data_IF_679385407166
#
_entry.id   IF_679385407166
#
_cell.length_a   1.000
_cell.length_b   1.000
_cell.length_c   1.000
_cell.angle_alpha   90.00
_cell.angle_beta   90.00
_cell.angle_gamma   90.00
#
_symmetry.space_group_name_H-M   'P 1'
#
loop_
_entity.id
_entity.type
_entity.pdbx_description
1 polymer ?
#
# COMPACT_ATOMS: atom_id res chain seq x y z
N UNK A 1 -1.12 -18.65 25.12
CA UNK A 1 -1.64 -17.60 24.05
C UNK A 1 -1.37 -18.68 23.03
N UNK A 2 -2.35 -19.82 22.48
CA UNK A 2 -2.08 -21.04 21.82
C UNK A 2 -2.02 -20.25 20.28
N UNK A 3 -1.02 -20.18 19.61
CA UNK A 3 -0.54 -20.30 18.45
C UNK A 3 -1.32 -21.09 17.21
N UNK A 4 -2.46 -20.77 16.79
CA UNK A 4 -2.78 -21.58 15.70
C UNK A 4 -2.42 -21.36 14.67
N UNK A 5 -1.48 -22.31 14.52
CA UNK A 5 -0.85 -22.38 13.26
C UNK A 5 -1.48 -23.36 11.95
N UNK A 6 -1.64 -22.15 11.55
CA UNK A 6 -2.73 -22.40 10.25
C UNK A 6 -1.84 -23.74 9.45
N UNK A 7 -2.10 -24.65 9.12
CA UNK A 7 -1.18 -25.79 8.54
C UNK A 7 -1.45 -26.53 7.86
N UNK A 8 -1.50 -25.56 6.18
CA UNK A 8 -1.87 -25.51 5.51
C UNK A 8 -2.24 -24.56 4.00
N UNK A 9 -1.82 -23.10 4.44
CA UNK A 9 -2.43 -22.14 3.81
C UNK A 9 -0.85 -21.87 2.53
N UNK A 10 -1.00 -22.57 1.64
CA UNK A 10 0.04 -22.44 0.66
C UNK A 10 -0.41 -20.44 -0.23
N UNK A 11 0.83 -19.69 -0.08
CA UNK A 11 0.77 -18.24 -0.51
C UNK A 11 0.34 -18.69 -1.84
N UNK A 12 -0.08 -17.84 -2.65
CA UNK A 12 -0.48 -17.55 -3.59
C UNK A 12 0.60 -16.90 -4.45
N UNK A 13 0.58 -17.48 -5.88
CA UNK A 13 1.98 -16.58 -6.46
C UNK A 13 1.56 -14.95 -6.70
N UNK A 14 2.69 -14.81 -7.89
CA UNK A 14 2.06 -12.95 -7.58
C UNK A 14 1.12 -12.71 -8.47
N UNK A 15 1.27 -13.23 -10.05
CA UNK A 15 -0.10 -13.87 -11.23
C UNK A 15 -1.34 -14.01 -10.83
N UNK A 16 -1.24 -14.46 -9.33
CA UNK A 16 -2.90 -15.29 -9.21
C UNK A 16 -3.31 -14.08 -8.25
N UNK A 17 -2.41 -13.71 -7.13
CA UNK A 17 -2.36 -12.48 -6.33
C UNK A 17 -3.52 -11.04 -7.56
N UNK A 18 -2.77 -11.11 -8.30
CA UNK A 18 -3.36 -9.99 -9.37
C UNK A 18 -4.32 -10.22 -9.80
N UNK A 19 -5.10 -11.64 -10.55
CA UNK A 19 -6.05 -11.80 -10.83
C UNK A 19 -6.94 -11.78 -9.99
N UNK A 20 -6.78 -12.35 -8.61
CA UNK A 20 -7.62 -12.50 -7.50
C UNK A 20 -7.84 -10.43 -6.87
N UNK A 21 -6.92 -9.82 -7.19
CA UNK A 21 -7.21 -8.48 -7.17
C UNK A 21 -7.82 -7.95 -8.06
N UNK A 22 -8.08 -8.56 -9.31
CA UNK A 22 -8.49 -7.65 -10.31
C UNK A 22 -9.96 -8.41 -10.48
N UNK A 23 -10.27 -9.48 -10.02
CA UNK A 23 -11.15 -10.17 -9.66
C UNK A 23 -12.44 -10.15 -8.38
N UNK A 24 -11.67 -9.18 -7.49
CA UNK A 24 -12.58 -8.51 -6.25
C UNK A 24 -13.41 -7.38 -6.77
N UNK A 25 -15.16 -7.63 -6.27
CA UNK A 25 -16.15 -6.50 -6.34
C UNK A 25 -16.23 -5.63 -5.20
N UNK A 26 -15.85 -6.08 -4.18
CA UNK A 26 -16.21 -5.34 -3.19
C UNK A 26 -14.85 -5.05 -2.43
N UNK A 27 -14.96 -4.41 -1.00
CA UNK A 27 -13.58 -3.80 -0.54
C UNK A 27 -13.29 -4.87 0.68
N UNK A 28 -14.40 -5.72 0.95
CA UNK A 28 -15.14 -6.84 2.17
C UNK A 28 -14.10 -7.97 1.34
N UNK A 29 -13.68 -8.27 0.50
CA UNK A 29 -13.36 -9.13 -0.29
C UNK A 29 -12.07 -9.02 -0.54
N UNK A 30 -11.28 -7.45 -0.71
CA UNK A 30 -10.09 -7.07 -0.93
C UNK A 30 -9.27 -7.09 0.43
N UNK A 31 -10.05 -6.94 1.15
CA UNK A 31 -9.53 -6.75 2.54
C UNK A 31 -9.13 -8.45 3.22
N UNK A 32 -10.28 -9.20 3.05
CA UNK A 32 -9.77 -10.56 3.45
C UNK A 32 -8.78 -11.03 2.68
N UNK A 33 -7.90 -10.81 1.15
CA UNK A 33 -7.48 -11.15 0.66
C UNK A 33 -6.05 -10.54 1.04
N UNK A 34 -6.11 -9.24 1.42
CA UNK A 34 -4.96 -8.33 1.99
C UNK A 34 -4.54 -8.85 3.24
N UNK A 35 -5.25 -9.43 4.02
CA UNK A 35 -5.35 -10.17 5.60
C UNK A 35 -4.87 -11.73 5.16
N UNK A 36 -5.11 -12.20 4.60
CA UNK A 36 -4.45 -13.48 4.19
C UNK A 36 -3.71 -13.55 3.56
N UNK A 37 -3.44 -12.81 2.79
CA UNK A 37 -2.00 -13.32 2.19
C UNK A 37 -0.79 -12.44 2.33
N UNK A 38 -0.94 -11.38 3.60
CA UNK A 38 -0.51 -10.37 4.34
C UNK A 38 0.25 -9.05 4.11
N UNK A 39 -0.75 -8.54 2.63
CA UNK A 39 -0.04 -7.61 1.64
C UNK A 39 0.19 -6.24 2.89
N UNK A 40 1.52 -5.85 2.82
CA UNK A 40 1.36 -5.24 3.28
C UNK A 40 1.84 -3.52 2.37
N UNK A 41 0.63 -2.51 2.90
CA UNK A 41 0.65 -1.70 1.85
C UNK A 41 1.55 -0.35 2.76
N UNK A 42 2.59 -0.05 2.28
CA UNK A 42 3.16 1.11 2.97
C UNK A 42 2.03 2.67 2.78
N UNK A 43 2.14 3.34 3.18
CA UNK A 43 1.87 4.99 3.57
C UNK A 43 2.75 5.80 3.52
N UNK A 44 3.21 6.66 2.03
CA UNK A 44 4.15 7.31 2.07
C UNK A 44 3.78 8.89 2.63
N UNK A 45 4.48 9.45 3.80
CA UNK A 45 4.25 10.38 4.24
C UNK A 45 5.32 11.39 3.70
N UNK A 46 4.49 12.43 2.79
CA UNK A 46 5.20 13.20 1.81
C UNK A 46 5.88 14.45 2.60
N UNK A 47 6.69 14.94 2.69
CA UNK A 47 7.36 15.62 3.51
C UNK A 47 6.74 17.30 3.28
N UNK A 48 6.01 17.99 3.76
CA UNK A 48 5.15 19.15 3.76
C UNK A 48 4.13 19.09 3.02
N UNK A 49 3.42 17.30 3.86
CA UNK A 49 1.63 17.37 3.62
C UNK A 49 1.02 17.97 4.80
N UNK A 50 1.30 18.49 5.90
CA UNK A 50 1.14 19.38 6.33
C UNK A 50 0.46 20.77 6.05
N UNK A 51 1.34 21.30 5.22
CA UNK A 51 1.61 22.80 4.50
C UNK A 51 0.33 22.57 3.20
N UNK A 52 -0.20 21.31 2.78
CA UNK A 52 -1.43 21.87 1.91
C UNK A 52 -2.63 22.05 2.22
N UNK A 53 -3.24 23.22 1.63
CA UNK A 53 -4.30 23.50 1.87
C UNK A 53 -5.53 22.55 1.46
N UNK A 54 -6.38 22.05 2.46
CA UNK A 54 -6.98 21.37 2.22
C UNK A 54 -7.91 21.26 1.38
N UNK A 55 -8.07 20.60 -0.06
CA UNK A 55 -9.21 20.73 -1.17
C UNK A 55 -10.55 20.88 -0.48
N UNK A 56 -11.29 21.20 -0.60
CA UNK A 56 -13.00 21.16 -0.06
C UNK A 56 -13.55 21.22 -1.48
N UNK A 57 -13.36 19.38 -1.62
CA UNK A 57 -14.27 18.92 -2.64
C UNK A 57 -16.55 18.89 -2.51
N UNK A 58 -16.53 19.70 -3.89
CA UNK A 58 -18.10 19.48 -4.01
C UNK A 58 -18.79 18.67 -4.37
N UNK A 59 -19.84 18.13 -4.21
CA UNK A 59 -20.45 17.19 -4.06
C UNK A 59 -20.73 16.70 -6.18
N UNK A 60 -20.67 17.18 -6.66
CA UNK A 60 -20.11 17.15 -8.38
C UNK A 60 -19.31 16.38 -8.17
N UNK A 61 -17.63 17.29 -7.91
CA UNK A 61 -16.51 16.62 -7.75
C UNK A 61 -16.13 15.03 -7.38
N UNK A 62 -17.58 15.22 -6.31
CA UNK A 62 -17.28 13.56 -5.40
C UNK A 62 -17.99 12.79 -6.24
N UNK A 63 -19.09 13.18 -6.84
CA UNK A 63 -20.08 12.09 -8.08
C UNK A 63 -19.54 12.12 -9.46
N UNK A 64 -19.00 12.71 -9.86
CA UNK A 64 -18.65 12.86 -11.36
C UNK A 64 -17.44 12.18 -11.95
N UNK A 65 -16.36 11.98 -10.75
CA UNK A 65 -14.74 11.34 -11.05
C UNK A 65 -15.33 9.23 -10.99
N UNK A 66 -16.30 9.04 -11.56
CA UNK A 66 -17.16 7.71 -11.60
C UNK A 66 -15.73 6.70 -11.83
N UNK A 67 -15.12 7.00 -12.49
CA UNK A 67 -14.20 5.69 -12.64
C UNK A 67 -12.50 6.37 -11.53
N UNK A 68 -12.79 7.16 -10.51
CA UNK A 68 -11.71 7.29 -9.23
C UNK A 68 -12.82 6.91 -8.35
N UNK A 69 -13.40 5.95 -7.87
CA UNK A 69 -13.79 5.37 -6.63
C UNK A 69 -13.07 4.97 -5.49
N UNK A 70 -13.09 4.97 -4.70
CA UNK A 70 -12.53 4.73 -2.96
C UNK A 70 -11.96 3.48 -3.52
N UNK A 71 -12.87 2.30 -3.69
CA UNK A 71 -12.81 0.81 -3.95
C UNK A 71 -11.57 0.78 -5.28
N UNK A 72 -11.49 1.59 -6.48
CA UNK A 72 -10.70 1.24 -7.31
C UNK A 72 -9.46 2.10 -6.72
N UNK A 73 -9.17 3.31 -6.49
CA UNK A 73 -8.40 3.25 -5.58
C UNK A 73 -7.21 2.60 -4.72
N UNK A 74 -8.07 1.78 -3.89
CA UNK A 74 -7.42 0.96 -3.36
C UNK A 74 -7.25 -0.32 -4.05
N UNK A 75 -8.08 -0.65 -4.59
CA UNK A 75 -8.05 -1.95 -5.91
C UNK A 75 -6.39 -1.91 -6.25
N UNK A 76 -6.19 -0.36 -7.12
CA UNK A 76 -5.09 -0.12 -7.56
C UNK A 76 -3.65 -0.04 -6.51
N UNK A 77 -4.18 0.51 -5.80
CA UNK A 77 -2.77 0.80 -4.95
C UNK A 77 -2.52 -0.75 -4.16
N UNK A 78 -3.29 -1.51 -3.70
CA UNK A 78 -3.22 -3.04 -3.50
C UNK A 78 -1.86 -3.87 -4.92
N UNK A 79 -2.48 -3.50 -5.85
CA UNK A 79 -2.08 -4.25 -7.16
C UNK A 79 -0.09 -3.63 -7.45
N UNK A 80 -0.38 -2.51 -6.95
CA UNK A 80 1.10 -2.20 -7.41
C UNK A 80 2.19 -2.18 -5.92
N UNK A 81 1.37 -2.90 -4.82
CA UNK A 81 2.17 -3.25 -3.79
C UNK A 81 2.67 -4.73 -3.96
N UNK A 82 1.93 -5.72 -4.65
CA UNK A 82 2.10 -6.66 -5.27
C UNK A 82 3.15 -6.74 -6.43
N UNK A 83 2.71 -5.71 -6.74
CA UNK A 83 3.88 -6.00 -8.27
C UNK A 83 5.42 -5.36 -7.92
N UNK A 84 5.79 -4.38 -7.00
CA UNK A 84 6.87 -4.07 -6.50
C UNK A 84 6.92 -4.94 -5.52
N UNK A 85 6.30 -6.05 -4.74
CA UNK A 85 7.15 -6.75 -3.81
C UNK A 85 8.51 -7.73 -4.07
N UNK A 86 8.07 -7.99 -5.10
CA UNK A 86 10.21 -8.49 -5.61
C UNK A 86 10.96 -7.80 -5.52
N UNK A 87 10.90 -6.53 -6.22
CA UNK A 87 12.13 -5.44 -5.81
C UNK A 87 12.60 -5.22 -4.65
N UNK A 88 12.02 -5.53 -2.99
CA UNK A 88 12.68 -5.23 -1.87
C UNK A 88 12.81 -6.08 -1.22
N UNK A 89 12.64 -7.18 -1.42
CA UNK A 89 13.70 -8.20 -0.89
C UNK A 89 14.86 -8.36 -0.87
N UNK A 90 15.69 -7.50 -2.46
CA UNK A 90 17.18 -7.10 -2.50
C UNK A 90 17.51 -5.78 -1.78
N UNK A 91 16.24 -4.89 -1.30
CA UNK A 91 16.72 -3.86 -1.07
C UNK A 91 16.29 -3.86 0.95
N UNK A 92 16.57 -4.50 1.20
CA UNK A 92 17.34 -4.28 3.11
C UNK A 92 17.98 -3.29 3.24
N UNK A 93 17.88 -2.09 3.00
CA UNK A 93 18.55 -1.47 3.50
C UNK A 93 17.61 0.20 4.01
N UNK A 94 17.50 0.80 5.06
CA UNK A 94 16.82 1.90 4.69
C UNK A 94 18.11 2.46 4.52
N UNK A 95 18.11 4.18 3.89
CA UNK A 95 18.87 4.69 3.62
C UNK A 95 19.12 4.99 5.24
N UNK A 96 20.24 4.77 5.57
CA UNK A 96 20.46 5.86 7.18
C UNK A 96 20.95 6.95 6.71
N UNK A 97 20.12 7.93 6.94
CA UNK A 97 20.40 9.54 6.95
C UNK A 97 21.62 9.78 8.02
N UNK A 98 22.68 9.69 7.15
CA UNK A 98 23.80 10.00 7.54
C UNK A 98 23.79 11.42 7.96
N UNK A 99 23.53 12.36 9.12
CA UNK A 99 24.10 13.37 10.00
C UNK A 99 25.54 13.82 9.54
N UNK A 100 25.59 14.48 8.34
CA UNK A 100 26.54 15.92 8.12
C UNK A 100 26.44 16.80 9.12
N UNK A 101 26.62 16.49 11.02
CA UNK A 101 26.87 17.30 11.73
C UNK A 101 28.56 17.49 11.90
N UNK A 102 29.27 18.08 11.02
CA UNK A 102 30.79 18.69 11.47
C UNK A 102 30.95 19.97 10.69
N UNK A 103 31.75 20.46 11.23
CA UNK A 103 31.97 21.55 12.64
C UNK A 103 32.69 23.02 12.29
N UNK A 104 32.58 23.79 12.94
CA UNK A 104 33.02 25.38 13.18
C UNK A 104 34.59 24.87 13.26
N UNK A 105 35.06 25.91 12.65
CA UNK A 105 36.64 26.53 12.45
C UNK A 105 37.00 26.19 10.86
N UNK A 106 37.26 28.02 10.96
CA UNK A 106 38.02 29.16 11.70
C UNK A 106 37.96 30.19 11.14
#
# INVERSE_FOLDING_TARGET
MKSVGVRGYRRKTKEQLLKEIDACKSLSQLFALIQHEGIVLRMYSQPGASNLTPKKLYPKEIIDNKEDTPFERLRLRVRTAVEQYDERISSGVCPDNKKSGKTSQN
#
